data_IF_410096752878
#
_entry.id   IF_410096752878
#
_cell.length_a   1.000
_cell.length_b   1.000
_cell.length_c   1.000
_cell.angle_alpha   90.00
_cell.angle_beta   90.00
_cell.angle_gamma   90.00
#
_symmetry.space_group_name_H-M   'P 1'
#
loop_
_entity.id
_entity.type
_entity.pdbx_description
1 polymer ?
#
# COMPACT_ATOMS: atom_id res chain seq x y z
N UNK A 1 -5.21 -35.76 16.45
CA UNK A 1 -4.99 -34.38 16.50
C UNK A 1 -6.14 -33.37 17.10
N UNK A 2 -5.37 -32.81 18.48
CA UNK A 2 -6.13 -32.18 19.25
C UNK A 2 -6.55 -30.75 19.33
N UNK A 3 -7.46 -30.36 19.31
CA UNK A 3 -8.11 -28.99 18.78
C UNK A 3 -7.18 -27.83 19.33
N UNK A 4 -6.52 -27.90 20.31
CA UNK A 4 -5.15 -27.20 20.31
C UNK A 4 -4.36 -26.93 19.27
N UNK A 5 -3.53 -28.44 19.01
CA UNK A 5 -2.57 -27.93 17.44
C UNK A 5 -3.90 -27.46 16.39
N UNK A 6 -5.01 -27.55 16.26
CA UNK A 6 -5.71 -27.21 15.30
C UNK A 6 -5.84 -25.74 15.16
N UNK A 7 -5.89 -25.55 16.28
CA UNK A 7 -6.27 -24.26 16.36
C UNK A 7 -4.74 -23.10 15.88
N UNK A 8 -3.92 -23.66 16.86
CA UNK A 8 -2.29 -22.88 16.72
C UNK A 8 -2.08 -23.26 15.24
N UNK A 9 -2.44 -24.66 14.23
CA UNK A 9 -2.04 -24.76 12.82
C UNK A 9 -2.95 -23.23 12.08
N UNK A 10 -4.24 -23.57 12.42
CA UNK A 10 -4.98 -21.95 12.23
C UNK A 10 -4.66 -20.73 12.32
N UNK A 11 -4.04 -20.32 13.39
CA UNK A 11 -3.40 -19.11 13.91
C UNK A 11 -1.99 -19.14 12.80
N UNK A 12 -1.24 -19.90 12.67
CA UNK A 12 -0.11 -19.67 11.59
C UNK A 12 -0.47 -19.67 10.44
N UNK A 13 -1.25 -20.31 9.65
CA UNK A 13 -2.08 -20.08 8.33
C UNK A 13 -2.59 -18.48 8.24
N UNK A 14 -3.40 -17.82 9.13
CA UNK A 14 -4.05 -16.45 9.13
C UNK A 14 -3.02 -15.61 9.30
N UNK A 15 -1.78 -15.78 10.11
CA UNK A 15 -0.72 -14.96 10.33
C UNK A 15 0.65 -14.95 9.05
N UNK A 16 0.39 -16.27 8.05
CA UNK A 16 0.97 -16.00 6.95
C UNK A 16 0.28 -15.76 5.95
N UNK A 17 -1.16 -15.95 5.82
CA UNK A 17 -1.91 -14.73 5.26
C UNK A 17 -1.85 -13.32 5.29
N UNK A 18 -2.15 -12.66 6.55
CA UNK A 18 -1.49 -11.08 6.60
C UNK A 18 -0.20 -11.41 6.35
N UNK A 19 0.71 -11.50 6.56
CA UNK A 19 2.18 -10.88 6.15
C UNK A 19 2.32 -11.07 4.87
N UNK A 20 1.49 -12.32 3.93
CA UNK A 20 1.48 -12.05 2.62
C UNK A 20 0.37 -10.61 2.00
N UNK A 21 -0.51 -10.46 2.15
CA UNK A 21 -1.57 -9.46 2.21
C UNK A 21 -0.61 -8.15 2.30
N UNK A 22 0.33 -7.88 3.55
CA UNK A 22 0.84 -6.63 3.62
C UNK A 22 2.20 -6.67 2.96
N UNK A 23 2.63 -7.53 2.34
CA UNK A 23 3.62 -7.34 1.74
C UNK A 23 3.22 -6.86 -0.24
N UNK A 24 2.28 -8.00 -0.31
CA UNK A 24 1.13 -7.28 -1.75
C UNK A 24 0.59 -5.84 -1.39
N UNK A 25 0.03 -5.26 -0.32
CA UNK A 25 0.00 -3.96 -0.35
C UNK A 25 0.49 -2.85 -0.42
N UNK A 26 2.26 -3.23 -0.05
CA UNK A 26 3.80 -2.45 0.15
C UNK A 26 3.84 -2.57 -1.19
N UNK A 27 3.79 -3.48 -1.92
CA UNK A 27 4.46 -3.35 -2.99
C UNK A 27 3.53 -2.76 -4.49
N UNK A 28 1.98 -2.60 -4.12
CA UNK A 28 1.37 -1.32 -4.51
C UNK A 28 1.84 -0.20 -4.03
N UNK A 29 1.84 -0.30 -3.05
CA UNK A 29 2.22 1.62 -2.49
C UNK A 29 3.79 1.81 -3.21
N UNK A 30 4.20 0.89 -3.38
CA UNK A 30 5.75 1.23 -4.17
C UNK A 30 5.62 1.42 -5.72
N UNK A 31 4.77 0.90 -5.99
CA UNK A 31 4.51 1.22 -7.97
C UNK A 31 3.78 2.53 -8.15
N UNK A 32 2.49 2.57 -6.89
CA UNK A 32 1.93 3.87 -7.03
C UNK A 32 3.00 4.88 -6.88
N UNK A 33 4.01 4.97 -5.62
CA UNK A 33 4.71 6.08 -5.64
C UNK A 33 5.77 6.82 -7.00
N UNK A 34 6.02 5.13 -7.28
CA UNK A 34 6.97 5.37 -8.33
C UNK A 34 6.18 6.09 -10.00
N UNK A 35 4.92 5.55 -10.28
CA UNK A 35 4.26 6.47 -10.98
C UNK A 35 4.06 7.69 -10.57
N UNK A 36 3.58 8.39 -9.49
CA UNK A 36 3.66 9.88 -9.05
C UNK A 36 4.71 10.10 -9.32
N UNK A 37 6.23 10.13 -9.05
CA UNK A 37 7.28 10.61 -9.05
C UNK A 37 7.45 10.81 -10.68
N UNK A 38 6.79 9.71 -11.78
CA UNK A 38 7.42 9.54 -13.22
C UNK A 38 6.40 11.05 -13.16
N UNK A 39 5.37 11.14 -13.20
CA UNK A 39 4.06 12.21 -13.25
C UNK A 39 5.09 13.22 -13.15
N UNK A 40 5.71 13.52 -11.97
CA UNK A 40 6.08 14.89 -11.53
C UNK A 40 7.17 15.02 -12.45
N UNK A 41 7.85 14.04 -12.94
CA UNK A 41 8.86 14.54 -13.75
C UNK A 41 8.59 14.70 -15.29
N UNK A 42 7.83 14.27 -15.14
CA UNK A 42 6.69 14.63 -17.19
C UNK A 42 5.95 16.35 -16.95
N UNK A 43 5.28 16.44 -15.51
CA UNK A 43 5.56 17.59 -15.39
C UNK A 43 6.21 18.74 -15.53
N UNK A 44 7.68 18.34 -15.12
CA UNK A 44 8.47 19.53 -15.17
C UNK A 44 9.20 19.64 -16.29
N UNK A 45 9.32 18.04 -17.13
CA UNK A 45 9.96 18.16 -18.37
C UNK A 45 8.31 19.15 -19.26
N UNK A 46 7.78 18.87 -19.53
CA UNK A 46 6.73 19.38 -20.27
C UNK A 46 6.26 21.15 -19.78
N UNK A 47 6.97 21.82 -18.56
CA UNK A 47 7.09 23.25 -18.18
C UNK A 47 8.56 23.58 -18.83
N UNK A 48 9.66 22.96 -18.65
CA UNK A 48 11.11 23.23 -19.58
C UNK A 48 10.77 23.63 -21.17
N UNK A 49 9.79 22.44 -21.60
CA UNK A 49 9.93 22.59 -22.91
C UNK A 49 8.68 23.55 -23.18
N UNK A 50 7.52 23.75 -22.39
CA UNK A 50 6.93 25.22 -22.93
C UNK A 50 8.20 26.43 -22.76
N UNK A 51 8.71 26.16 -21.31
CA UNK A 51 9.75 27.81 -20.96
C UNK A 51 10.54 27.64 -22.38
N UNK A 52 11.30 26.31 -22.92
CA UNK A 52 12.09 26.92 -23.66
C UNK A 52 11.38 27.22 -25.37
N UNK A 53 10.80 26.80 -25.43
CA UNK A 53 9.67 27.62 -26.74
C UNK A 53 9.05 28.90 -26.80
N UNK A 54 9.01 29.42 -25.42
CA UNK A 54 8.13 30.81 -25.37
C UNK A 54 9.75 31.68 -25.30
N UNK A 55 10.71 31.15 -25.01
CA UNK A 55 11.98 32.05 -25.24
C UNK A 55 12.52 31.87 -27.05
N UNK A 56 11.86 30.86 -27.40
CA UNK A 56 12.58 30.87 -28.84
C UNK A 56 11.00 31.44 -30.07
N UNK A 57 10.02 31.70 -29.11
CA UNK A 57 9.24 32.20 -29.94
C UNK A 57 9.19 33.90 -29.28
N UNK A 58 9.42 34.53 -28.12
CA UNK A 58 10.25 35.70 -27.98
C UNK A 58 11.37 36.27 -28.87
N UNK A 59 12.34 35.01 -29.02
CA UNK A 59 13.71 35.36 -29.75
C UNK A 59 12.77 35.75 -31.26
N UNK A 60 12.31 35.21 -31.93
CA UNK A 60 11.64 35.36 -32.97
C UNK A 60 10.82 36.66 -33.51
N UNK A 61 10.04 37.16 -32.47
CA UNK A 61 9.37 38.31 -31.74
C UNK A 61 10.19 39.81 -32.15
N UNK A 62 11.38 39.63 -31.26
CA UNK A 62 12.10 40.59 -31.05
C UNK A 62 13.56 40.60 -32.80
N UNK A 63 13.92 39.59 -33.10
CA UNK A 63 14.33 39.64 -34.41
C UNK A 63 13.76 39.93 -35.63
N UNK A 64 12.23 40.58 -35.38
CA UNK A 64 11.19 40.42 -36.70
C UNK A 64 10.60 42.00 -36.35
N UNK A 65 10.92 42.75 -34.85
CA UNK A 65 11.14 44.38 -34.48
C UNK A 65 12.16 45.31 -34.94
N UNK A 66 11.97 45.55 -36.42
CA UNK A 66 12.20 46.09 -37.28
C UNK A 66 12.83 45.80 -38.57
N UNK A 67 12.97 44.92 -39.36
CA UNK A 67 12.73 43.94 -39.96
C UNK A 67 11.83 43.07 -40.45
N UNK A 68 11.73 42.61 -41.55
CA UNK A 68 10.69 41.16 -42.26
C UNK A 68 11.59 40.49 -41.95
N UNK A 69 11.68 39.04 -41.11
CA UNK A 69 12.26 37.59 -41.19
C UNK A 69 12.51 36.85 -42.27
N UNK A 70 13.95 36.95 -43.21
CA UNK A 70 14.01 36.31 -44.27
C UNK A 70 12.88 34.78 -44.66
N UNK A 71 13.22 34.44 -45.64
CA UNK A 71 12.32 33.54 -46.17
C UNK A 71 13.05 32.20 -45.34
N UNK A 72 14.11 32.34 -45.59
CA UNK A 72 14.54 30.95 -44.59
C UNK A 72 14.23 30.63 -43.08
N UNK A 73 14.45 32.64 -42.31
CA UNK A 73 14.08 32.43 -41.23
C UNK A 73 12.63 31.84 -40.44
N UNK A 74 11.63 32.50 -42.08
CA UNK A 74 10.23 32.24 -41.72
C UNK A 74 10.04 30.86 -41.53
N UNK A 75 10.83 29.85 -42.50
CA UNK A 75 10.73 28.34 -42.44
C UNK A 75 11.44 27.66 -41.41
N UNK A 76 12.17 28.14 -40.84
CA UNK A 76 13.12 27.83 -39.79
C UNK A 76 12.01 27.69 -38.29
N UNK A 77 11.48 28.69 -38.54
CA UNK A 77 10.53 28.65 -37.13
C UNK A 77 9.11 27.92 -37.26
N UNK A 78 8.98 27.70 -38.48
CA UNK A 78 7.55 26.94 -38.84
C UNK A 78 8.08 25.63 -38.53
N UNK A 79 9.23 24.45 -39.03
CA UNK A 79 9.68 23.85 -38.61
C UNK A 79 9.73 23.29 -37.18
N UNK A 80 10.46 24.98 -36.11
CA UNK A 80 10.73 24.86 -34.98
C UNK A 80 9.11 25.07 -34.22
N UNK A 81 8.23 25.48 -34.92
CA UNK A 81 6.60 25.53 -33.92
C UNK A 81 6.34 23.68 -34.17
N UNK A 82 6.40 23.32 -35.67
CA UNK A 82 5.98 21.60 -35.82
C UNK A 82 6.29 20.70 -34.91
N UNK A 83 7.87 20.91 -34.69
CA UNK A 83 8.63 20.06 -34.01
C UNK A 83 8.17 20.10 -32.33
N UNK A 84 8.21 21.95 -31.89
CA UNK A 84 7.32 21.78 -30.73
C UNK A 84 5.49 21.18 -30.37
N UNK A 85 5.11 21.43 -31.58
CA UNK A 85 3.56 20.96 -31.38
C UNK A 85 3.60 19.33 -31.34
N UNK A 86 4.55 18.75 -32.30
CA UNK A 86 4.57 16.79 -31.85
C UNK A 86 5.23 16.66 -30.96
N UNK A 87 6.15 17.31 -30.37
CA UNK A 87 6.93 16.96 -28.98
C UNK A 87 5.68 16.95 -27.59
N UNK A 88 5.02 18.41 -27.71
CA UNK A 88 3.89 18.71 -26.53
C UNK A 88 2.95 17.34 -26.52
N UNK A 89 2.38 17.19 -27.64
CA UNK A 89 1.80 15.85 -28.22
C UNK A 89 1.94 14.55 -27.59
N UNK A 90 3.02 14.29 -28.08
CA UNK A 90 3.84 13.12 -27.79
C UNK A 90 4.07 13.32 -25.95
N UNK A 91 4.21 13.98 -25.31
CA UNK A 91 4.29 14.28 -23.79
C UNK A 91 3.43 14.38 -23.43
N UNK A 92 2.04 14.87 -23.77
CA UNK A 92 0.76 14.51 -23.06
C UNK A 92 0.10 13.32 -23.56
N UNK A 93 0.22 12.62 -24.25
CA UNK A 93 -0.60 11.11 -24.25
C UNK A 93 0.73 10.48 -23.75
N UNK A 94 1.91 10.50 -23.16
CA UNK A 94 2.70 9.71 -21.98
C UNK A 94 1.79 9.67 -20.78
N UNK A 95 2.22 11.36 -20.71
CA UNK A 95 1.23 12.35 -19.51
C UNK A 95 0.07 11.39 -18.93
N UNK A 96 -0.80 11.13 -20.41
CA UNK A 96 -2.16 10.77 -19.60
C UNK A 96 -2.32 9.33 -19.59
N UNK A 97 -1.16 8.63 -20.41
CA UNK A 97 -1.21 7.01 -19.76
C UNK A 97 0.08 6.58 -18.84
N UNK A 98 0.78 7.69 -17.97
CA UNK A 98 0.77 7.67 -16.49
C UNK A 98 -0.17 7.66 -15.69
N UNK A 99 -1.34 8.67 -15.75
CA UNK A 99 -2.34 9.26 -14.74
C UNK A 99 -3.09 7.83 -14.83
N UNK A 100 -3.65 7.20 -16.25
CA UNK A 100 -4.27 6.04 -16.03
C UNK A 100 -3.87 5.01 -15.14
N UNK A 101 -2.63 4.88 -15.29
CA UNK A 101 -1.88 3.89 -14.62
C UNK A 101 -1.67 3.93 -12.99
N UNK A 102 -1.86 5.45 -12.48
CA UNK A 102 -1.36 5.86 -11.31
C UNK A 102 -3.05 5.60 -10.66
N UNK A 103 -3.75 6.01 -11.68
CA UNK A 103 -5.09 5.52 -10.99
C UNK A 103 -5.87 4.45 -10.59
N UNK A 104 -5.51 3.60 -11.57
CA UNK A 104 -5.61 2.06 -11.68
C UNK A 104 -4.56 1.90 -10.47
N UNK A 105 -3.51 2.29 -10.17
CA UNK A 105 -2.59 1.64 -8.88
C UNK A 105 -3.21 1.89 -7.31
N UNK A 106 -3.74 3.49 -7.62
CA UNK A 106 -4.70 3.56 -6.30
C UNK A 106 -6.06 2.71 -5.90
N UNK A 107 -6.14 2.35 -6.96
CA UNK A 107 -7.45 1.90 -6.79
C UNK A 107 -7.14 0.11 -6.57
N UNK A 108 -5.98 -0.36 -6.61
CA UNK A 108 -5.29 -1.17 -6.59
C UNK A 108 -4.84 -1.38 -5.01
N UNK A 109 -4.28 -0.09 -4.48
CA UNK A 109 -3.74 -0.12 -3.31
C UNK A 109 -5.03 -0.12 -2.52
N UNK A 110 -6.37 0.55 -2.56
CA UNK A 110 -7.06 0.26 -1.47
C UNK A 110 -8.08 -1.08 -1.22
N UNK A 111 -7.86 -1.63 -2.05
CA UNK A 111 -8.23 -3.27 -2.70
C UNK A 111 -7.67 -3.76 -1.88
N UNK A 112 -6.10 -3.84 -1.72
CA UNK A 112 -5.12 -4.33 -1.39
C UNK A 112 -5.37 -4.04 0.00
N UNK A 113 -5.58 -2.56 0.38
CA UNK A 113 -5.55 -2.51 1.97
C UNK A 113 -6.94 -3.09 2.55
N UNK A 114 -7.92 -2.99 2.08
CA UNK A 114 -8.99 -3.81 2.32
C UNK A 114 -9.13 -5.30 2.91
N UNK A 115 -7.81 -5.92 1.62
CA UNK A 115 -7.92 -7.45 2.11
C UNK A 115 -6.96 -7.69 3.12
N UNK A 116 -6.03 -6.91 3.36
CA UNK A 116 -5.11 -6.50 4.50
C UNK A 116 -5.95 -6.78 5.81
N UNK A 117 -6.81 -5.35 5.74
CA UNK A 117 -7.64 -5.53 6.85
C UNK A 117 -8.85 -6.41 7.21
N UNK A 118 -8.93 -7.03 6.50
CA UNK A 118 -9.94 -8.42 6.58
C UNK A 118 -9.17 -9.70 7.06
N UNK A 119 -8.05 -9.67 6.59
CA UNK A 119 -6.70 -10.73 7.07
C UNK A 119 -6.37 -10.57 8.72
N UNK A 120 -5.71 -8.93 9.09
CA UNK A 120 -5.51 -8.57 9.79
C UNK A 120 -6.39 -8.47 11.07
N UNK A 121 -8.29 -8.78 10.92
CA UNK A 121 -9.07 -8.54 11.59
C UNK A 121 -9.71 -10.06 11.84
N UNK A 122 -9.05 -11.19 10.58
CA UNK A 122 -9.13 -12.59 11.05
C UNK A 122 -8.18 -13.01 12.29
N UNK A 123 -6.75 -12.35 11.61
CA UNK A 123 -5.99 -13.02 12.94
C UNK A 123 -6.15 -12.72 14.49
N UNK A 124 -6.36 -11.40 14.52
CA UNK A 124 -7.20 -10.58 15.87
C UNK A 124 -8.61 -11.82 16.52
N UNK A 125 -9.33 -12.05 15.83
CA UNK A 125 -9.95 -12.50 16.16
C UNK A 125 -9.80 -13.88 16.43
N UNK A 126 -9.25 -14.50 15.97
CA UNK A 126 -9.01 -16.13 16.30
C UNK A 126 -7.52 -15.95 17.35
N UNK A 127 -6.86 -14.62 17.76
CA UNK A 127 -5.89 -14.40 18.86
C UNK A 127 -7.24 -14.29 20.25
N UNK A 128 -8.01 -13.91 19.78
CA UNK A 128 -9.32 -13.42 21.13
C UNK A 128 -9.33 -14.82 21.34
N UNK A 129 -10.09 -15.87 20.13
CA UNK A 129 -10.44 -17.02 20.67
C UNK A 129 -9.75 -18.10 21.55
N UNK A 130 -8.03 -17.86 21.10
CA UNK A 130 -7.83 -18.76 22.06
C UNK A 130 -6.95 -18.16 23.20
N UNK A 131 -7.17 -17.04 23.29
CA UNK A 131 -7.04 -15.93 24.63
C UNK A 131 -8.15 -16.70 25.66
N UNK A 132 -9.60 -16.46 25.45
CA UNK A 132 -10.52 -16.83 26.19
C UNK A 132 -10.33 -18.37 26.16
N UNK A 133 -9.80 -19.13 25.22
CA UNK A 133 -10.16 -20.84 25.89
C UNK A 133 -9.17 -21.14 26.91
N UNK A 134 -7.14 -20.30 26.47
CA UNK A 134 -6.97 -20.52 27.24
C UNK A 134 -6.80 -20.21 28.68
N UNK A 135 -7.97 -19.19 29.00
CA UNK A 135 -8.91 -18.73 30.24
C UNK A 135 -9.45 -19.78 30.61
N UNK A 136 -10.23 -20.41 29.68
CA UNK A 136 -11.38 -21.14 30.18
C UNK A 136 -11.10 -22.52 30.58
N UNK A 137 -9.32 -22.72 29.89
CA UNK A 137 -9.07 -23.90 30.41
C UNK A 137 -8.30 -24.18 31.72
N UNK A 138 -7.56 -22.98 32.08
CA UNK A 138 -7.05 -22.43 33.26
C UNK A 138 -8.25 -22.58 34.60
N UNK A 139 -9.12 -21.66 33.98
CA UNK A 139 -9.98 -21.65 35.34
C UNK A 139 -10.82 -22.94 35.82
N UNK A 140 -10.55 -24.12 34.44
CA UNK A 140 -11.32 -25.64 35.26
C UNK A 140 -10.09 -26.38 35.77
N UNK A 141 -8.82 -26.39 35.14
CA UNK A 141 -7.38 -26.32 36.30
C UNK A 141 -7.45 -26.20 37.49
N UNK A 142 -7.92 -24.65 37.88
CA UNK A 142 -7.60 -24.58 39.18
C UNK A 142 -9.24 -24.51 40.09
N UNK A 143 -10.42 -24.97 39.70
CA UNK A 143 -11.59 -25.78 40.15
C UNK A 143 -11.36 -27.29 39.91
N UNK A 144 -10.42 -27.81 39.41
CA UNK A 144 -10.23 -29.53 39.92
C UNK A 144 -8.81 -29.41 40.87
N UNK A 145 -8.22 -28.43 41.01
CA UNK A 145 -7.32 -28.47 42.40
C UNK A 145 -7.88 -28.34 43.65
N UNK A 146 -8.85 -27.55 43.06
CA UNK A 146 -10.09 -26.58 44.53
C UNK A 146 -10.48 -28.26 45.04
N UNK A 147 -11.39 -28.80 43.93
CA UNK A 147 -11.90 -29.93 43.95
C UNK A 147 -10.73 -31.32 45.29
N UNK A 148 -9.86 -31.31 44.40
CA UNK A 148 -8.35 -32.48 44.75
C UNK A 148 -8.38 -31.92 46.56
N UNK A 149 -8.40 -30.54 46.65
CA UNK A 149 -8.01 -30.37 47.67
C UNK A 149 -9.48 -30.81 48.43
N UNK A 150 -10.53 -29.99 48.49
CA UNK A 150 -11.55 -30.63 49.29
C UNK A 150 -12.07 -31.99 49.94
N UNK A 151 -11.37 -32.84 48.31
CA UNK A 151 -11.78 -34.03 48.47
C UNK A 151 -10.26 -35.03 49.04
N UNK A 152 -9.57 -34.37 49.72
CA UNK A 152 -8.16 -34.72 50.05
C UNK A 152 -8.75 -35.20 51.64
N UNK A 153 -8.26 -36.22 52.34
CA UNK A 153 -8.72 -37.43 53.61
C UNK A 153 -8.42 -36.56 54.94
N UNK A 154 -9.70 -36.13 54.61
CA UNK A 154 -9.71 -35.77 56.42
C UNK A 154 -8.66 -36.29 57.26
N UNK A 155 -7.74 -35.55 57.88
CA UNK A 155 -7.22 -36.24 58.59
C UNK A 155 -7.87 -36.67 60.05
N UNK A 156 -7.93 -37.99 60.29
CA UNK A 156 -8.79 -38.39 61.20
C UNK A 156 -8.34 -37.99 62.55
N UNK A 157 -9.18 -37.27 63.49
CA UNK A 157 -8.79 -36.30 64.44
C UNK A 157 -7.95 -36.97 65.62
N UNK A 158 -7.18 -36.40 66.56
CA UNK A 158 -6.73 -36.64 67.22
C UNK A 158 -7.28 -38.08 68.00
N UNK A 159 -6.27 -39.31 68.28
CA UNK A 159 -7.09 -40.25 69.47
C UNK A 159 -7.45 -39.56 70.35
N UNK A 160 -8.68 -40.11 70.29
CA UNK A 160 -9.32 -39.34 71.70
C UNK A 160 -8.77 -40.09 73.16
N UNK A 161 -8.29 -39.01 73.81
CA UNK A 161 -8.35 -39.25 75.55
C UNK A 161 -9.63 -39.35 76.13
N UNK A 162 -9.85 -40.39 76.87
CA UNK A 162 -10.68 -40.06 78.11
C UNK A 162 -12.41 -41.12 77.43
#
# INVERSE_FOLDING_TARGET
MNDRQRLERLMTLRERRERQAASALLEQRRRYRHEAGRLDELDQTLERERSEFDRLEQAWFEAAEGETLSPAELEQARQALDDHYHRQAELARVRSAVERERSRLLDECERQAEIWKRRAHAREALEKLLARRQEADRIKEEGRLEADLEDGPAQGGPPGEA
#
